data_IF_496219226475
#
_entry.id   IF_496219226475
#
_cell.length_a   1.000
_cell.length_b   1.000
_cell.length_c   1.000
_cell.angle_alpha   90.00
_cell.angle_beta   90.00
_cell.angle_gamma   90.00
#
_symmetry.space_group_name_H-M   'P 1'
#
loop_
_entity.id
_entity.type
_entity.pdbx_description
1 polymer ?
#
# COMPACT_ATOMS: atom_id res chain seq x y z
N UNK A 1 -7.25 -8.45 0.70
CA UNK A 1 -6.10 -6.91 0.60
C UNK A 1 -5.05 -7.79 -0.83
N UNK A 2 -4.87 -6.85 -1.28
CA UNK A 2 -2.87 -7.18 -2.22
C UNK A 2 -3.29 -6.43 -3.44
N UNK A 3 -3.31 -5.20 -3.79
CA UNK A 3 -2.70 -5.00 -5.03
C UNK A 3 -1.36 -4.84 -5.55
N UNK A 4 -0.71 -3.83 -4.77
CA UNK A 4 0.73 -4.54 -5.25
C UNK A 4 1.27 -5.65 -4.96
N UNK A 5 0.81 -6.15 -3.37
CA UNK A 5 1.36 -7.26 -2.99
C UNK A 5 0.93 -8.93 -3.61
N UNK A 6 -0.06 -8.72 -4.03
CA UNK A 6 -0.70 -9.62 -5.13
C UNK A 6 0.25 -9.80 -6.74
N UNK A 7 -0.24 -8.80 -6.83
CA UNK A 7 1.10 -8.46 -8.20
C UNK A 7 2.67 -9.22 -8.08
N UNK A 8 3.27 -8.62 -6.79
CA UNK A 8 4.63 -9.32 -6.61
C UNK A 8 4.71 -10.45 -6.30
N UNK A 9 3.87 -10.98 -5.87
CA UNK A 9 3.16 -12.48 -5.17
C UNK A 9 3.78 -13.11 -6.90
N UNK A 10 3.00 -12.80 -7.70
CA UNK A 10 2.47 -13.60 -9.16
C UNK A 10 3.37 -13.15 -9.71
N UNK A 11 4.53 -12.31 -9.98
CA UNK A 11 6.11 -12.12 -10.68
C UNK A 11 6.75 -13.15 -9.96
N UNK A 12 6.63 -13.14 -8.33
CA UNK A 12 8.04 -14.35 -7.77
C UNK A 12 7.46 -15.32 -8.06
N UNK A 13 6.24 -16.02 -8.24
CA UNK A 13 6.11 -17.41 -8.81
C UNK A 13 6.27 -17.83 -10.13
N UNK A 14 6.05 -16.28 -11.16
CA UNK A 14 6.50 -16.75 -12.37
C UNK A 14 8.18 -17.03 -12.43
N UNK A 15 8.76 -16.11 -11.89
CA UNK A 15 9.78 -16.11 -11.86
C UNK A 15 10.62 -17.82 -11.23
N UNK A 16 10.46 -18.24 -10.48
CA UNK A 16 10.66 -19.54 -9.49
C UNK A 16 9.90 -20.69 -10.51
N UNK A 17 9.00 -20.83 -11.22
CA UNK A 17 8.87 -21.71 -11.80
C UNK A 17 9.26 -21.70 -12.97
N UNK A 18 9.59 -20.82 -13.77
CA UNK A 18 10.53 -20.63 -15.07
C UNK A 18 11.96 -20.60 -14.69
N UNK A 19 12.57 -20.64 -13.12
CA UNK A 19 13.66 -21.36 -12.82
C UNK A 19 13.76 -22.54 -12.71
N UNK A 20 12.33 -23.28 -12.60
CA UNK A 20 12.43 -24.84 -12.62
C UNK A 20 12.33 -25.78 -11.25
N UNK A 21 11.81 -24.67 -10.21
CA UNK A 21 11.92 -24.76 -8.88
C UNK A 21 9.95 -24.77 -8.75
N UNK A 22 9.70 -25.89 -7.96
CA UNK A 22 8.15 -26.13 -7.35
C UNK A 22 7.52 -25.03 -6.69
N UNK A 23 6.53 -24.54 -6.66
CA UNK A 23 6.15 -23.71 -5.58
C UNK A 23 5.00 -24.19 -4.95
N UNK A 24 4.95 -23.70 -3.32
CA UNK A 24 4.14 -23.90 -2.35
C UNK A 24 3.03 -22.98 -1.71
N UNK A 25 2.42 -22.66 -2.53
CA UNK A 25 1.69 -20.97 -1.92
C UNK A 25 0.54 -20.93 -1.09
N UNK A 26 0.48 -20.96 0.54
CA UNK A 26 -0.11 -20.80 1.20
C UNK A 26 -0.90 -19.63 1.29
N UNK A 27 -2.31 -19.83 1.28
CA UNK A 27 -3.30 -18.68 1.17
C UNK A 27 -4.82 -18.82 2.30
N UNK A 28 -5.43 -17.48 2.07
CA UNK A 28 -6.84 -17.59 3.20
C UNK A 28 -7.15 -17.13 2.06
N UNK A 29 -8.70 -17.42 1.69
CA UNK A 29 -9.74 -17.24 1.50
C UNK A 29 -10.98 -16.85 2.98
N UNK A 30 -11.24 -15.36 2.43
CA UNK A 30 -11.68 -14.92 3.57
C UNK A 30 -14.00 -15.18 3.04
N UNK A 31 -13.73 -15.69 2.01
CA UNK A 31 -15.07 -16.00 1.77
C UNK A 31 -15.72 -17.09 2.40
N UNK A 32 -14.75 -18.63 2.55
CA UNK A 32 -14.83 -19.59 3.16
C UNK A 32 -14.00 -20.07 4.32
N UNK A 33 -13.78 -18.45 4.83
CA UNK A 33 -12.97 -18.69 6.08
C UNK A 33 -11.64 -19.80 6.93
N UNK A 34 -11.20 -20.03 4.73
CA UNK A 34 -10.04 -21.12 5.41
C UNK A 34 -8.74 -21.14 4.64
N UNK A 35 -7.98 -22.07 4.63
CA UNK A 35 -6.42 -21.74 4.58
C UNK A 35 -6.40 -23.21 3.64
N UNK A 36 -5.87 -22.52 2.53
CA UNK A 36 -4.96 -23.19 1.24
C UNK A 36 -3.85 -23.49 1.08
N UNK A 37 -3.13 -24.53 0.69
CA UNK A 37 -1.77 -24.44 -0.50
C UNK A 37 -2.39 -24.99 -1.30
N UNK A 38 -1.47 -23.92 -2.63
CA UNK A 38 -2.03 -24.80 -3.82
C UNK A 38 -0.48 -24.88 -4.34
N UNK A 39 -0.06 -26.11 -4.58
CA UNK A 39 1.15 -26.51 -4.72
C UNK A 39 1.64 -26.34 -6.69
N UNK A 40 2.44 -26.19 -7.41
CA UNK A 40 2.25 -25.60 -8.45
C UNK A 40 4.09 -26.25 -9.04
N UNK A 41 4.00 -27.20 -9.43
CA UNK A 41 5.70 -27.75 -10.28
C UNK A 41 5.10 -27.65 -12.11
N UNK A 42 5.85 -26.93 -12.62
CA UNK A 42 5.86 -27.02 -14.32
C UNK A 42 4.21 -26.32 -14.62
N UNK A 43 3.45 -27.34 -15.16
CA UNK A 43 1.92 -27.01 -15.75
C UNK A 43 1.24 -27.61 -14.65
N UNK A 44 1.32 -28.85 -13.40
CA UNK A 44 0.67 -29.26 -12.63
C UNK A 44 0.35 -27.92 -11.21
N UNK A 45 -0.99 -28.14 -11.20
CA UNK A 45 -1.30 -27.68 -9.95
C UNK A 45 -2.24 -28.00 -9.27
N UNK A 46 -2.01 -28.65 -8.12
CA UNK A 46 -2.60 -28.98 -7.11
C UNK A 46 -2.63 -28.48 -5.89
N UNK A 47 -4.18 -28.41 -5.39
CA UNK A 47 -4.86 -26.99 -4.14
C UNK A 47 -5.64 -28.00 -3.33
N UNK A 48 -4.68 -27.73 -2.28
CA UNK A 48 -5.51 -28.32 -0.65
C UNK A 48 -5.83 -27.43 0.30
N UNK A 49 -7.54 -27.50 0.76
CA UNK A 49 -7.44 -27.06 1.98
C UNK A 49 -6.85 -27.67 3.32
N UNK A 50 -6.28 -26.77 3.87
CA UNK A 50 -5.31 -26.97 5.33
C UNK A 50 -6.46 -27.21 6.15
N UNK A 51 -6.52 -27.93 7.68
CA UNK A 51 -6.98 -28.14 8.75
C UNK A 51 -5.89 -27.46 9.63
N UNK A 52 -4.98 -27.55 9.65
CA UNK A 52 -3.67 -27.34 10.45
C UNK A 52 -2.70 -27.20 9.37
N UNK A 53 -1.13 -26.61 9.84
CA UNK A 53 0.09 -26.95 9.20
C UNK A 53 0.95 -27.84 9.41
N UNK A 54 0.54 -28.57 10.18
CA UNK A 54 1.70 -29.64 10.69
C UNK A 54 1.69 -30.98 9.31
N UNK A 55 0.86 -30.70 8.74
CA UNK A 55 0.86 -31.79 7.40
C UNK A 55 1.59 -31.32 6.35
N UNK A 56 1.65 -29.64 6.15
CA UNK A 56 2.30 -29.16 5.05
C UNK A 56 3.62 -28.94 5.54
N UNK A 57 4.27 -28.46 6.99
CA UNK A 57 5.44 -29.08 7.88
C UNK A 57 5.82 -29.88 7.19
N UNK A 58 5.30 -31.36 7.65
CA UNK A 58 5.83 -32.62 7.35
C UNK A 58 6.67 -33.10 5.52
N UNK A 59 5.34 -32.16 4.63
CA UNK A 59 5.81 -32.52 3.89
C UNK A 59 6.90 -31.61 3.04
N UNK A 60 6.54 -30.39 3.77
CA UNK A 60 8.09 -29.50 3.24
C UNK A 60 9.16 -29.92 3.88
N UNK A 61 9.32 -30.52 5.04
CA UNK A 61 11.08 -31.26 5.69
C UNK A 61 11.07 -31.93 4.89
N UNK A 62 10.23 -33.14 4.16
CA UNK A 62 10.78 -34.18 2.89
C UNK A 62 11.17 -33.40 1.47
N UNK A 63 11.10 -32.18 1.47
CA UNK A 63 11.52 -32.12 0.71
C UNK A 63 12.90 -31.11 0.65
N UNK A 64 13.08 -30.58 -1.13
CA UNK A 64 14.31 -29.62 -0.85
C UNK A 64 13.88 -28.17 -0.94
N UNK A 65 13.35 -27.63 0.25
CA UNK A 65 12.95 -26.28 0.64
C UNK A 65 13.99 -25.33 0.79
N UNK A 66 14.09 -24.76 -0.45
CA UNK A 66 15.12 -23.58 -0.49
C UNK A 66 15.07 -22.45 -0.22
N UNK A 67 13.85 -21.63 -0.67
CA UNK A 67 13.55 -20.58 -0.19
C UNK A 67 11.87 -19.83 0.45
N UNK A 68 12.11 -19.31 1.39
CA UNK A 68 10.65 -18.99 2.14
C UNK A 68 10.50 -17.60 2.13
N UNK A 69 9.22 -17.12 1.51
CA UNK A 69 8.70 -15.70 1.37
C UNK A 69 7.24 -15.44 2.33
N UNK A 70 8.09 -14.10 3.38
CA UNK A 70 6.75 -14.02 3.97
C UNK A 70 6.16 -12.75 3.75
N UNK A 71 4.90 -12.86 2.27
CA UNK A 71 4.35 -11.94 1.70
C UNK A 71 3.23 -10.82 2.19
N UNK A 72 2.82 -11.73 2.80
CA UNK A 72 1.54 -10.97 4.01
C UNK A 72 0.71 -11.90 4.63
N UNK A 73 0.89 -11.03 5.75
CA UNK A 73 -0.23 -12.25 6.86
C UNK A 73 -1.56 -11.93 7.12
N UNK A 74 -2.04 -10.63 6.32
CA UNK A 74 -3.19 -10.02 6.95
C UNK A 74 -4.47 -10.68 6.91
N UNK A 75 -4.65 -10.83 5.98
CA UNK A 75 -5.69 -11.96 6.31
C UNK A 75 -5.70 -13.35 7.19
N UNK A 76 -5.16 -13.83 7.62
CA UNK A 76 -5.06 -14.99 8.89
C UNK A 76 -5.91 -14.68 10.12
N UNK A 77 -6.20 -15.35 10.24
CA UNK A 77 -7.12 -15.05 12.06
C UNK A 77 -6.44 -16.09 12.61
N UNK A 78 -5.59 -17.02 12.33
CA UNK A 78 -4.87 -17.84 13.40
C UNK A 78 -3.21 -17.08 13.31
N UNK A 79 -2.70 -16.26 13.36
CA UNK A 79 -1.35 -15.69 12.92
C UNK A 79 -0.43 -15.93 14.14
N UNK A 80 -0.64 -16.81 15.20
CA UNK A 80 0.72 -17.22 15.84
C UNK A 80 1.02 -19.31 15.40
N UNK A 81 -0.25 -19.42 14.62
CA UNK A 81 0.62 -20.44 13.27
C UNK A 81 0.82 -20.58 12.60
N UNK A 82 0.99 -19.06 11.69
CA UNK A 82 1.61 -18.69 10.93
C UNK A 82 3.38 -18.21 11.39
N UNK A 83 3.35 -17.53 12.56
CA UNK A 83 4.97 -17.65 13.42
C UNK A 83 5.42 -18.78 13.64
N UNK A 84 4.39 -19.68 14.02
CA UNK A 84 4.97 -21.12 14.80
C UNK A 84 5.55 -22.13 12.90
N UNK A 85 4.85 -21.82 12.25
CA UNK A 85 4.59 -22.84 10.61
C UNK A 85 6.23 -21.99 10.51
N UNK A 86 6.45 -20.55 10.32
CA UNK A 86 8.08 -20.41 9.79
C UNK A 86 8.96 -20.52 10.59
N UNK A 87 8.65 -20.61 12.15
CA UNK A 87 9.71 -20.41 13.02
C UNK A 87 9.93 -22.32 12.61
N UNK A 88 9.71 -23.16 12.45
CA UNK A 88 9.78 -24.51 12.27
C UNK A 88 10.36 -24.79 11.25
N UNK A 89 9.47 -24.22 10.07
CA UNK A 89 10.36 -24.23 8.58
C UNK A 89 12.07 -24.03 8.70
N UNK A 90 12.17 -22.59 9.42
CA UNK A 90 13.19 -22.33 9.61
C UNK A 90 14.76 -23.31 9.87
N UNK A 91 13.76 -23.96 11.38
CA UNK A 91 14.41 -25.17 12.02
C UNK A 91 14.92 -26.29 11.14
N UNK A 92 13.93 -26.93 11.04
CA UNK A 92 13.89 -28.38 10.09
C UNK A 92 14.77 -28.18 8.66
N UNK A 93 14.74 -26.75 8.16
CA UNK A 93 15.42 -26.63 6.97
C UNK A 93 16.27 -25.98 6.99
N UNK A 94 17.15 -25.61 5.75
CA UNK A 94 18.24 -24.73 5.69
C UNK A 94 17.62 -23.45 4.75
N UNK A 95 16.70 -23.23 4.92
CA UNK A 95 15.60 -22.40 3.82
C UNK A 95 15.97 -21.27 4.32
N UNK A 96 16.15 -20.15 3.10
CA UNK A 96 16.51 -19.11 3.70
C UNK A 96 15.30 -18.46 4.12
N UNK A 97 14.58 -17.29 4.56
CA UNK A 97 13.79 -16.47 4.94
C UNK A 97 13.97 -15.00 4.38
N UNK A 98 13.13 -14.68 3.89
CA UNK A 98 12.76 -13.37 3.92
C UNK A 98 11.16 -12.61 4.38
N UNK A 99 11.56 -11.84 4.91
CA UNK A 99 9.90 -10.79 5.00
C UNK A 99 9.90 -9.59 4.51
N UNK A 100 9.01 -9.68 3.50
CA UNK A 100 8.87 -9.02 2.68
C UNK A 100 7.70 -7.78 3.33
N UNK A 101 7.95 -6.12 3.69
CA UNK A 101 7.24 -5.36 4.15
C UNK A 101 5.97 -4.37 3.42
N UNK A 102 5.12 -4.94 2.84
CA UNK A 102 4.21 -5.34 2.15
C UNK A 102 2.74 -3.86 2.77
N UNK A 103 3.19 -4.85 3.53
CA UNK A 103 1.80 -3.85 4.90
C UNK A 103 2.74 -3.52 6.41
N UNK A 104 2.44 -2.73 7.41
CA UNK A 104 3.02 -2.88 8.69
C UNK A 104 1.97 -3.71 9.56
N UNK A 105 1.64 -4.67 9.42
CA UNK A 105 0.91 -5.98 10.41
C UNK A 105 1.93 -6.56 10.60
N UNK A 106 3.02 -6.70 10.73
CA UNK A 106 4.43 -6.82 11.79
C UNK A 106 4.44 -6.31 12.52
N UNK A 107 4.25 -4.91 12.44
CA UNK A 107 4.40 -3.77 13.35
C UNK A 107 3.40 -3.40 14.13
N UNK A 108 1.92 -3.45 14.00
CA UNK A 108 0.72 -3.60 14.47
C UNK A 108 -0.70 -4.35 14.11
N UNK A 109 -1.44 -4.70 14.91
CA UNK A 109 -2.51 -5.68 14.00
C UNK A 109 -3.57 -4.55 13.32
N UNK A 110 -3.43 -3.38 13.17
CA UNK A 110 -3.95 -2.42 12.46
C UNK A 110 -2.86 -1.89 11.19
N UNK A 111 -3.16 -2.77 10.30
CA UNK A 111 -2.03 -2.92 9.49
C UNK A 111 -1.90 -1.46 8.62
N UNK A 112 -2.53 -0.78 8.77
CA UNK A 112 -2.72 0.75 8.20
C UNK A 112 -2.02 2.13 8.59
N UNK A 113 -1.80 1.51 9.99
CA UNK A 113 -1.50 2.61 11.01
C UNK A 113 -2.28 3.54 11.34
N UNK A 114 -3.66 3.16 11.29
CA UNK A 114 -4.67 4.14 11.79
C UNK A 114 -5.57 4.01 13.28
N UNK A 115 -4.94 4.82 14.02
CA UNK A 115 -5.97 4.72 15.51
C UNK A 115 -7.50 4.30 15.35
N UNK A 116 -7.73 4.01 16.80
CA UNK A 116 -9.20 3.98 17.19
C UNK A 116 -9.83 5.05 16.62
N UNK A 117 -9.47 6.14 16.05
CA UNK A 117 -10.27 7.43 15.56
C UNK A 117 -10.30 7.39 13.96
N UNK A 118 -9.37 6.32 13.57
CA UNK A 118 -8.73 6.18 12.16
C UNK A 118 -7.78 7.53 11.52
N UNK A 119 -6.94 7.71 12.24
CA UNK A 119 -6.10 8.54 12.16
C UNK A 119 -4.74 8.19 12.51
N UNK A 120 -3.46 8.31 11.41
CA UNK A 120 -2.47 8.34 11.31
C UNK A 120 -1.73 8.02 12.37
N UNK A 121 -1.22 7.25 13.35
CA UNK A 121 -0.48 7.18 14.65
C UNK A 121 0.90 7.25 14.79
N UNK A 122 1.68 7.10 13.26
CA UNK A 122 3.01 7.47 13.77
C UNK A 122 3.84 5.75 14.51
N UNK A 123 2.89 5.13 14.71
CA UNK A 123 4.01 4.07 15.69
C UNK A 123 4.46 4.60 16.78
N UNK A 124 3.47 4.95 17.82
CA UNK A 124 4.13 5.73 18.87
C UNK A 124 4.34 5.13 19.98
N UNK A 125 4.47 5.22 21.51
CA UNK A 125 4.82 4.54 22.17
C UNK A 125 4.19 3.17 22.66
N UNK A 126 4.42 2.17 23.23
CA UNK A 126 3.84 0.66 23.62
C UNK A 126 2.49 1.12 24.36
N UNK A 127 2.40 2.27 25.55
CA UNK A 127 1.59 2.62 25.95
C UNK A 127 0.01 2.83 25.32
N UNK A 128 0.36 4.08 24.88
CA UNK A 128 -0.70 4.86 23.59
C UNK A 128 -1.14 3.37 22.78
N UNK A 129 0.19 2.85 21.67
CA UNK A 129 -0.50 1.66 21.44
C UNK A 129 -1.58 0.70 21.89
N UNK A 130 -1.38 0.18 23.39
CA UNK A 130 -2.05 -0.40 24.17
C UNK A 130 -3.70 -0.10 24.32
N UNK A 131 -3.48 1.22 24.85
CA UNK A 131 -4.41 1.82 25.07
C UNK A 131 -5.60 2.07 23.68
N UNK A 132 -5.02 2.31 22.71
CA UNK A 132 -5.47 2.69 21.54
C UNK A 132 -6.30 1.06 20.98
N UNK A 133 -5.20 -0.17 21.34
CA UNK A 133 -5.89 -1.52 20.72
C UNK A 133 -7.01 -2.21 21.66
N UNK A 134 -7.15 -1.51 22.63
CA UNK A 134 -8.05 -2.44 23.70
C UNK A 134 -9.47 -1.36 23.08
N UNK A 135 -9.72 -0.18 22.59
CA UNK A 135 -10.56 0.07 22.17
C UNK A 135 -11.15 0.12 20.48
N UNK A 136 -10.13 -0.09 19.90
CA UNK A 136 -9.74 -0.62 18.51
C UNK A 136 -10.61 -1.59 17.91
N UNK A 137 -12.02 -0.93 16.92
CA UNK A 137 -13.06 -1.66 16.73
C UNK A 137 -13.02 -2.26 15.53
N UNK A 138 -11.65 -1.71 14.45
CA UNK A 138 -11.32 -2.22 12.92
C UNK A 138 -11.09 -3.96 12.83
N UNK A 139 -12.14 -4.26 11.97
CA UNK A 139 -12.20 -5.39 11.51
C UNK A 139 -10.71 -6.46 11.82
N UNK A 140 -9.48 -5.37 11.23
CA UNK A 140 -8.29 -6.53 11.20
C UNK A 140 -7.48 -6.50 12.80
N UNK A 141 -8.11 -5.75 13.47
CA UNK A 141 -7.56 -5.54 14.16
C UNK A 141 -8.51 -6.73 15.28
N UNK A 142 -9.86 -6.72 14.92
CA UNK A 142 -10.53 -7.70 16.03
C UNK A 142 -10.77 -9.53 15.01
N UNK A 143 -10.28 -9.12 13.97
CA UNK A 143 -9.53 -10.17 13.37
C UNK A 143 -8.94 -11.23 14.14
N UNK A 144 -7.91 -10.60 14.34
CA UNK A 144 -6.24 -11.15 15.29
C UNK A 144 -6.74 -11.27 16.38
N UNK A 145 -7.42 -10.55 17.23
CA UNK A 145 -8.12 -10.63 18.90
C UNK A 145 -6.98 -10.66 19.56
N UNK A 146 -5.12 -9.92 19.50
CA UNK A 146 -4.42 -9.24 19.94
C UNK A 146 -4.78 -7.94 20.55
N UNK A 147 -5.21 -7.52 21.58
CA UNK A 147 -4.41 -6.80 22.41
C UNK A 147 -3.69 -5.63 23.00
N UNK A 148 -2.75 -6.26 22.72
CA UNK A 148 -1.22 -6.08 23.45
C UNK A 148 -0.18 -6.00 22.39
N UNK A 149 0.13 -4.52 22.19
CA UNK A 149 0.98 -4.29 20.74
C UNK A 149 2.81 -5.29 21.81
N UNK A 150 2.65 -5.45 22.81
CA UNK A 150 3.97 -6.29 23.19
C UNK A 150 4.29 -7.43 22.55
N UNK A 151 2.43 -8.39 23.31
CA UNK A 151 2.74 -9.51 22.59
C UNK A 151 3.27 -9.37 21.22
N UNK A 152 2.12 -9.08 20.29
CA UNK A 152 2.21 -8.89 19.09
C UNK A 152 3.62 -8.54 18.15
N UNK A 153 4.09 -7.36 18.75
CA UNK A 153 5.96 -7.06 18.58
C UNK A 153 6.70 -8.07 19.17
N UNK A 154 6.07 -8.82 20.27
CA UNK A 154 7.15 -10.25 20.25
C UNK A 154 7.14 -11.41 19.83
N UNK A 155 5.84 -11.56 18.96
CA UNK A 155 5.62 -12.60 18.52
C UNK A 155 6.24 -12.61 16.92
N UNK A 156 6.09 -11.08 16.70
CA UNK A 156 6.61 -11.22 15.10
C UNK A 156 8.33 -10.69 15.33
N UNK A 157 8.81 -10.66 16.57
CA UNK A 157 10.36 -10.36 17.02
C UNK A 157 10.80 -11.45 16.27
N UNK A 158 10.57 -12.42 16.70
CA UNK A 158 10.47 -14.05 16.89
C UNK A 158 11.03 -14.58 15.18
N UNK A 159 10.30 -14.46 14.39
CA UNK A 159 10.15 -14.68 12.63
C UNK A 159 11.32 -13.39 12.32
N UNK A 160 11.44 -12.22 12.63
CA UNK A 160 12.26 -10.84 12.09
C UNK A 160 13.32 -11.48 12.74
N UNK A 161 14.00 -11.86 13.48
CA UNK A 161 15.71 -12.03 14.05
C UNK A 161 16.51 -13.54 13.66
N UNK A 162 14.58 -14.19 13.01
CA UNK A 162 15.66 -15.13 12.07
C UNK A 162 15.57 -15.13 10.68
N UNK A 163 14.90 -13.63 10.26
CA UNK A 163 14.81 -13.70 9.16
C UNK A 163 15.98 -13.77 8.15
N UNK A 164 16.93 -14.04 7.16
CA UNK A 164 17.94 -13.65 6.24
C UNK A 164 17.77 -12.58 5.74
N UNK A 165 16.52 -11.93 5.36
CA UNK A 165 16.21 -11.08 5.05
C UNK A 165 15.07 -10.16 5.32
N UNK A 166 14.74 -8.87 6.03
CA UNK A 166 13.65 -8.07 6.14
C UNK A 166 13.81 -6.98 4.85
N UNK A 167 12.87 -7.37 4.11
CA UNK A 167 12.86 -6.41 2.70
C UNK A 167 11.55 -5.21 2.36
N UNK A 168 12.35 -3.80 3.27
CA UNK A 168 11.65 -2.64 2.72
C UNK A 168 11.36 -1.95 1.36
N UNK A 169 10.02 -1.59 1.36
CA UNK A 169 10.27 -0.87 -0.04
C UNK A 169 10.10 0.18 -0.20
N UNK A 170 10.56 1.45 0.82
CA UNK A 170 10.68 2.94 0.63
C UNK A 170 11.84 3.17 2.21
N UNK A 171 12.05 3.88 2.13
CA UNK A 171 12.38 4.81 3.22
C UNK A 171 11.88 5.22 4.22
N UNK A 172 10.49 5.70 3.78
CA UNK A 172 9.25 5.49 5.06
C UNK A 172 9.10 4.24 5.59
N UNK A 173 8.43 2.71 4.95
CA UNK A 173 8.42 1.91 5.46
C UNK A 173 9.58 1.15 6.20
N UNK A 174 11.19 1.62 6.00
CA UNK A 174 12.33 1.61 6.81
C UNK A 174 11.98 2.38 8.32
N UNK A 175 12.10 3.38 7.64
CA UNK A 175 11.47 4.71 9.23
C UNK A 175 10.89 4.06 10.00
N UNK A 176 9.20 3.45 9.61
CA UNK A 176 8.20 3.31 10.69
C UNK A 176 8.92 1.60 11.26
N UNK A 177 8.81 0.58 10.51
CA UNK A 177 9.44 -0.48 10.71
C UNK A 177 10.75 -0.22 11.93
N UNK A 178 11.49 0.72 11.77
CA UNK A 178 12.24 1.43 12.90
C UNK A 178 11.96 1.61 14.21
N UNK A 179 10.95 2.58 13.91
CA UNK A 179 9.96 3.32 15.39
C UNK A 179 10.08 1.78 16.42
N UNK A 180 9.22 0.33 15.50
CA UNK A 180 8.93 -0.76 16.20
C UNK A 180 10.08 -1.47 16.63
N UNK A 181 11.40 -1.95 15.40
CA UNK A 181 12.10 -2.56 15.51
C UNK A 181 13.52 -2.22 15.50
N UNK A 182 13.85 -1.12 16.30
CA UNK A 182 15.39 -0.19 16.27
C UNK A 182 16.38 -1.41 15.65
N UNK A 183 16.61 -2.50 16.51
CA UNK A 183 17.83 -3.53 16.26
C UNK A 183 17.57 -4.06 14.84
N UNK A 184 16.41 -4.71 14.21
CA UNK A 184 16.01 -5.09 13.52
C UNK A 184 16.35 -4.06 11.93
N UNK A 185 15.83 -2.77 12.23
CA UNK A 185 15.22 -2.18 10.76
C UNK A 185 17.04 -1.62 10.51
N UNK A 186 18.07 -1.93 11.09
CA UNK A 186 19.45 -1.74 10.84
C UNK A 186 19.94 -2.31 10.16
N UNK A 187 19.44 -3.90 9.72
CA UNK A 187 19.79 -4.59 8.86
C UNK A 187 18.77 -4.96 7.91
N UNK A 188 17.72 -4.18 7.91
CA UNK A 188 16.39 -4.34 6.48
C UNK A 188 17.24 -3.38 5.58
N UNK A 189 16.78 -4.37 4.35
CA UNK A 189 17.41 -3.82 3.27
C UNK A 189 15.94 -2.90 2.48
N UNK A 190 16.45 -1.93 1.26
CA UNK A 190 15.57 -1.36 1.29
C UNK A 190 15.37 -2.17 -0.81
N UNK A 191 14.56 -2.49 -1.18
CA UNK A 191 14.24 -3.15 -2.65
C UNK A 191 12.75 -2.36 -3.19
N UNK A 192 12.67 -1.42 -3.47
CA UNK A 192 11.79 -0.43 -4.07
C UNK A 192 11.13 -1.24 -5.09
N UNK A 193 9.73 -1.67 -5.56
CA UNK A 193 9.08 -2.18 -6.75
C UNK A 193 9.57 -1.53 -8.19
N UNK A 194 9.83 -2.36 -8.98
CA UNK A 194 9.38 -2.11 -10.57
C UNK A 194 8.28 -1.74 -10.69
N UNK A 195 8.14 -0.74 -11.51
CA UNK A 195 7.12 -0.15 -12.21
C UNK A 195 7.18 0.14 -13.79
N UNK A 196 6.75 -0.84 -14.28
CA UNK A 196 6.63 -0.62 -15.64
C UNK A 196 6.31 1.15 -16.63
N UNK A 197 7.58 2.08 -16.59
CA UNK A 197 6.58 3.20 -17.01
C UNK A 197 5.38 3.33 -17.97
N UNK A 198 4.46 4.61 -17.46
CA UNK A 198 3.42 4.72 -18.87
C UNK A 198 3.77 6.06 -19.53
N UNK A 199 3.42 5.67 -20.96
CA UNK A 199 3.65 6.46 -22.46
C UNK A 199 3.48 7.91 -21.09
N UNK A 200 4.32 8.99 -21.40
CA UNK A 200 3.84 10.52 -20.72
C UNK A 200 2.49 11.40 -21.58
N UNK A 201 1.74 12.09 -21.23
CA UNK A 201 0.85 12.74 -20.83
C UNK A 201 0.82 13.81 -22.00
N UNK A 202 0.13 14.32 -22.73
CA UNK A 202 -0.09 15.41 -23.69
C UNK A 202 -0.29 16.13 -22.79
N UNK A 203 0.18 17.55 -21.95
CA UNK A 203 -0.27 18.68 -20.78
C UNK A 203 -0.58 19.49 -22.17
N UNK A 204 -2.02 19.23 -22.30
CA UNK A 204 -2.67 20.65 -23.14
C UNK A 204 -3.02 21.38 -21.94
N UNK A 205 -2.43 21.85 -21.42
CA UNK A 205 -2.81 23.50 -20.42
C UNK A 205 -3.60 24.10 -20.39
N UNK A 206 -4.80 24.67 -20.40
CA UNK A 206 -5.36 25.76 -21.12
C UNK A 206 -5.67 27.12 -20.23
N UNK A 207 -5.00 27.59 -20.53
CA UNK A 207 -4.36 29.34 -19.31
C UNK A 207 -6.07 29.54 -18.85
N UNK A 208 -6.57 29.47 -17.81
CA UNK A 208 -7.72 30.13 -17.31
C UNK A 208 -9.09 28.93 -17.42
N UNK A 209 -8.49 27.79 -17.76
CA UNK A 209 -9.58 26.60 -17.66
C UNK A 209 -9.68 26.07 -16.08
N UNK A 210 -10.62 25.59 -15.96
CA UNK A 210 -11.19 24.57 -14.69
C UNK A 210 -10.15 23.63 -14.37
N UNK A 211 -9.70 23.82 -12.92
CA UNK A 211 -8.65 23.34 -12.17
C UNK A 211 -9.01 21.61 -12.19
N UNK A 212 -8.46 20.42 -12.96
CA UNK A 212 -8.79 19.44 -12.57
C UNK A 212 -8.05 18.19 -11.94
N UNK A 213 -8.55 18.01 -10.80
CA UNK A 213 -7.47 17.28 -9.98
C UNK A 213 -8.33 15.83 -10.55
N UNK A 214 -6.96 14.83 -10.74
CA UNK A 214 -7.03 13.15 -10.82
C UNK A 214 -6.81 12.69 -9.53
N UNK A 215 -7.73 11.92 -9.18
CA UNK A 215 -7.51 10.74 -8.29
C UNK A 215 -7.00 9.35 -8.72
N UNK A 216 -6.26 8.72 -8.64
CA UNK A 216 -6.37 7.52 -9.52
C UNK A 216 -5.92 5.88 -8.49
N UNK A 217 -7.40 5.27 -8.75
CA UNK A 217 -7.69 3.83 -8.11
C UNK A 217 -8.76 3.74 -7.75
N UNK A 218 -8.77 2.45 -7.15
CA UNK A 218 -10.68 2.31 -6.04
C UNK A 218 -9.74 3.19 -5.03
N UNK A 219 -10.59 3.75 -4.60
CA UNK A 219 -9.97 5.04 -3.33
C UNK A 219 -11.24 4.43 -2.47
N UNK A 220 -11.04 3.73 -1.38
CA UNK A 220 -11.49 2.85 -0.10
C UNK A 220 -11.24 4.33 1.30
N UNK A 221 -11.74 3.90 1.85
CA UNK A 221 -11.73 5.02 3.43
C UNK A 221 -9.66 5.07 3.71
N UNK A 222 -8.81 4.30 4.20
CA UNK A 222 -7.63 4.28 4.33
C UNK A 222 -6.92 5.15 3.48
N UNK A 223 -7.25 4.56 2.27
CA UNK A 223 -6.86 5.81 0.86
C UNK A 223 -7.32 7.14 0.96
N UNK A 224 -8.45 7.49 1.58
CA UNK A 224 -8.62 8.89 1.54
C UNK A 224 -9.72 9.31 1.41
N UNK A 225 -11.03 7.99 0.87
CA UNK A 225 -12.06 8.35 0.26
C UNK A 225 -12.84 9.38 1.41
N UNK A 226 -12.41 10.08 2.50
CA UNK A 226 -13.32 10.98 3.22
C UNK A 226 -12.33 12.22 2.79
N UNK A 227 -10.89 12.27 2.54
CA UNK A 227 -10.17 13.37 2.25
C UNK A 227 -10.59 14.30 0.80
N UNK A 228 -10.82 12.81 -0.48
CA UNK A 228 -11.26 13.58 -1.43
C UNK A 228 -13.46 14.01 -1.52
N UNK A 229 -13.78 13.58 -0.52
CA UNK A 229 -15.19 14.14 -0.29
C UNK A 229 -14.58 15.41 0.80
N UNK A 230 -14.54 15.66 1.41
CA UNK A 230 -14.18 16.86 1.97
C UNK A 230 -13.56 17.94 1.29
N UNK A 231 -12.62 17.65 0.42
CA UNK A 231 -12.04 18.48 -0.61
C UNK A 231 -13.31 19.12 -1.84
N UNK A 232 -14.10 18.12 -2.06
CA UNK A 232 -14.89 18.42 -2.90
C UNK A 232 -16.19 19.56 -2.45
N UNK A 233 -16.49 19.09 -1.27
CA UNK A 233 -17.39 20.36 -0.06
C UNK A 233 -16.30 21.47 -0.31
N UNK A 234 -15.07 21.73 0.43
CA UNK A 234 -14.52 22.75 -0.37
C UNK A 234 -14.08 23.79 -1.26
N UNK A 235 -14.45 22.77 -2.40
CA UNK A 235 -14.48 23.52 -3.59
C UNK A 235 -15.68 23.70 -4.06
N UNK A 236 -16.80 23.60 -3.33
CA UNK A 236 -18.59 23.53 -3.71
C UNK A 236 -18.24 25.03 -2.87
N UNK A 237 -18.30 24.83 -1.61
CA UNK A 237 -18.33 25.84 -0.82
C UNK A 237 -17.42 27.50 -0.82
N UNK A 238 -16.50 27.21 -1.39
CA UNK A 238 -15.23 28.50 -1.98
C UNK A 238 -15.72 29.10 -3.53
N UNK A 239 -16.81 28.26 -4.03
CA UNK A 239 -17.41 27.92 -5.90
C UNK A 239 -16.14 28.19 -6.65
N UNK A 240 -14.74 27.54 -6.68
CA UNK A 240 -13.71 27.49 -6.64
C UNK A 240 -14.09 26.64 -8.08
N UNK A 241 -13.34 27.58 -9.17
CA UNK A 241 -13.04 26.79 -10.42
C UNK A 241 -12.21 25.25 -10.33
N UNK A 242 -12.81 24.36 -9.54
CA UNK A 242 -11.87 23.37 -9.54
C UNK A 242 -12.89 22.16 -9.67
N UNK A 243 -12.46 20.87 -10.58
CA UNK A 243 -13.11 19.71 -10.06
C UNK A 243 -12.31 18.67 -9.71
N UNK A 244 -12.95 17.20 -9.36
CA UNK A 244 -11.95 16.27 -9.37
C UNK A 244 -12.38 15.27 -9.83
N UNK A 245 -11.23 14.55 -10.40
CA UNK A 245 -12.02 13.05 -11.43
C UNK A 245 -11.27 12.26 -11.08
N UNK A 246 -11.96 11.12 -10.33
CA UNK A 246 -11.85 10.07 -9.63
C UNK A 246 -11.50 8.63 -11.07
N UNK A 247 -10.33 8.34 -11.33
CA UNK A 247 -9.97 7.60 -12.43
C UNK A 247 -10.17 5.92 -11.62
N UNK A 248 -11.46 5.32 -11.47
CA UNK A 248 -11.92 4.39 -10.66
C UNK A 248 -13.61 4.64 -10.04
N UNK A 249 -13.11 4.05 -8.73
CA UNK A 249 -14.34 4.52 -7.62
C UNK A 249 -13.87 4.97 -6.21
N UNK A 250 -14.98 5.43 -5.81
CA UNK A 250 -14.67 5.75 -4.39
C UNK A 250 -15.77 6.25 -3.48
N UNK A 251 -15.48 5.22 -2.01
CA UNK A 251 -15.88 4.82 -1.48
C UNK A 251 -17.25 5.81 -0.78
N UNK A 252 -18.45 5.65 -0.62
CA UNK A 252 -19.08 6.16 0.34
C UNK A 252 -19.04 7.45 0.00
N UNK A 253 -18.92 8.05 -1.05
CA UNK A 253 -19.16 9.36 -1.88
C UNK A 253 -21.00 9.42 -2.01
N UNK A 254 -20.99 10.50 -1.53
CA UNK A 254 -22.67 11.28 -1.72
C UNK A 254 -22.75 11.68 -3.27
N UNK A 255 -23.90 11.96 -3.89
CA UNK A 255 -23.58 12.50 -5.21
C UNK A 255 -23.27 14.01 -5.06
N UNK A 256 -22.51 14.00 -5.88
CA UNK A 256 -21.68 15.52 -5.93
C UNK A 256 -20.98 16.47 -7.88
N UNK A 257 -21.97 17.65 -7.79
CA UNK A 257 -21.26 18.00 -8.82
C UNK A 257 -20.23 18.06 -9.49
N UNK A 258 -19.03 18.46 -8.32
CA UNK A 258 -17.63 18.46 -8.54
C UNK A 258 -17.12 17.18 -8.76
N UNK A 259 -17.31 15.87 -8.13
CA UNK A 259 -17.10 14.67 -8.01
C UNK A 259 -17.24 13.37 -9.58
N UNK A 260 -16.39 13.81 -10.58
CA UNK A 260 -16.67 12.88 -11.56
C UNK A 260 -15.99 11.28 -11.20
N UNK A 261 -16.70 9.92 -11.20
CA UNK A 261 -16.17 8.76 -11.02
C UNK A 261 -16.33 8.09 -12.72
N UNK A 262 -15.07 7.75 -13.30
CA UNK A 262 -14.80 7.41 -14.64
C UNK A 262 -15.25 5.24 -14.47
N UNK A 263 -15.22 5.04 -13.39
CA UNK A 263 -15.60 3.64 -13.09
C UNK A 263 -13.73 2.62 -13.53
N UNK A 264 -13.68 1.24 -13.08
CA UNK A 264 -12.74 0.68 -13.81
C UNK A 264 -12.33 1.02 -15.19
N UNK A 265 -10.75 0.78 -15.58
CA UNK A 265 -9.95 1.33 -16.47
C UNK A 265 -9.05 0.33 -16.80
N UNK A 266 -8.62 -0.06 -18.05
CA UNK A 266 -7.48 -0.77 -18.22
C UNK A 266 -6.31 0.23 -17.56
N UNK A 267 -4.60 -0.29 -17.14
CA UNK A 267 -3.79 0.48 -16.56
C UNK A 267 -2.96 0.96 -17.91
N UNK A 268 -3.10 0.52 -19.15
CA UNK A 268 -2.96 1.08 -20.24
C UNK A 268 -3.68 2.06 -20.72
N UNK A 269 -4.75 2.13 -20.42
CA UNK A 269 -5.79 3.52 -21.20
C UNK A 269 -5.50 4.71 -20.26
N UNK A 270 -5.08 4.65 -19.13
CA UNK A 270 -4.75 5.82 -17.96
C UNK A 270 -4.30 6.95 -18.58
N UNK A 271 -2.92 7.25 -19.72
CA UNK A 271 -2.32 8.28 -19.94
C UNK A 271 -3.90 9.05 -21.15
N UNK A 272 -4.53 8.11 -21.69
CA UNK A 272 -5.48 8.81 -22.54
C UNK A 272 -6.57 9.44 -21.67
N UNK A 273 -7.51 8.80 -20.81
CA UNK A 273 -8.35 8.91 -19.82
C UNK A 273 -7.13 10.39 -19.03
N UNK A 274 -6.34 10.40 -18.73
CA UNK A 274 -5.88 11.84 -18.24
C UNK A 274 -5.53 12.93 -19.06
N UNK A 275 -5.33 12.70 -20.28
CA UNK A 275 -6.16 13.80 -21.35
C UNK A 275 -7.20 13.70 -21.41
N UNK A 276 -7.82 12.99 -21.91
CA UNK A 276 -9.02 13.02 -21.93
C UNK A 276 -10.21 13.99 -20.91
N UNK A 277 -9.98 13.88 -19.60
CA UNK A 277 -10.46 14.50 -18.69
C UNK A 277 -9.69 15.92 -18.42
N UNK A 278 -8.51 16.11 -18.83
CA UNK A 278 -7.53 17.35 -19.30
C UNK A 278 -7.15 17.37 -17.77
N UNK A 279 -6.65 16.45 -17.15
CA UNK A 279 -6.02 16.20 -15.84
C UNK A 279 -5.08 17.55 -15.51
N UNK A 280 -4.66 18.45 -14.18
CA UNK A 280 -3.79 19.32 -14.35
C UNK A 280 -2.89 18.57 -12.55
N UNK A 281 -3.33 18.20 -11.64
CA UNK A 281 -2.51 17.91 -10.95
C UNK A 281 -3.06 16.44 -10.59
N UNK A 282 -2.16 15.44 -10.36
CA UNK A 282 -2.68 14.08 -9.38
C UNK A 282 -2.09 14.26 -8.24
N UNK A 283 -3.90 13.88 -7.16
CA UNK A 283 -3.35 13.64 -6.38
C UNK A 283 -3.65 12.65 -5.58
N UNK A 284 -2.82 12.01 -4.46
CA UNK A 284 -2.45 11.21 -3.90
C UNK A 284 -3.49 11.08 -2.32
N UNK A 285 -4.59 10.87 -1.97
CA UNK A 285 -4.85 11.38 -0.77
C UNK A 285 -5.08 10.57 0.64
N UNK A 286 -4.22 9.27 0.25
CA UNK A 286 -4.12 8.12 1.47
C UNK A 286 -3.62 8.86 2.97
N UNK A 287 -4.68 8.57 3.64
CA UNK A 287 -4.64 8.60 5.00
C UNK A 287 -3.70 7.45 5.78
N UNK A 288 -3.48 6.20 5.17
CA UNK A 288 -1.98 5.47 5.82
C UNK A 288 -1.25 5.65 5.06
N UNK A 289 0.59 5.32 5.35
CA UNK A 289 1.26 5.72 4.87
C UNK A 289 1.30 4.14 4.00
N UNK A 290 1.57 4.37 2.60
CA UNK A 290 1.83 3.60 1.74
C UNK A 290 3.36 2.66 2.37
N UNK A 291 3.99 1.74 1.48
CA UNK A 291 4.70 0.99 1.92
C UNK A 291 5.51 1.29 0.75
N UNK A 292 4.47 0.94 -0.47
CA UNK A 292 5.21 1.66 -1.83
C UNK A 292 4.24 2.22 -2.44
N UNK A 293 4.10 2.98 -3.50
CA UNK A 293 2.79 3.68 -4.18
C UNK A 293 2.81 3.32 -5.48
N UNK A 294 2.37 2.74 -6.18
CA UNK A 294 2.49 1.94 -7.43
C UNK A 294 1.81 2.84 -8.58
N UNK A 295 1.00 3.97 -8.00
CA UNK A 295 -0.03 5.37 -8.31
C UNK A 295 0.61 6.22 -8.72
N UNK A 296 1.37 6.90 -7.79
CA UNK A 296 2.51 7.65 -7.68
C UNK A 296 3.82 7.26 -8.35
N UNK A 297 4.04 6.26 -8.74
CA UNK A 297 5.46 6.25 -9.36
C UNK A 297 4.77 6.24 -10.81
N UNK A 298 3.39 5.64 -11.36
CA UNK A 298 2.85 5.65 -12.47
C UNK A 298 2.71 7.01 -12.80
N UNK A 299 1.87 8.17 -12.00
CA UNK A 299 1.64 9.44 -12.35
C UNK A 299 3.42 10.21 -12.30
N UNK A 300 4.60 10.08 -12.10
CA UNK A 300 5.91 10.34 -12.42
C UNK A 300 5.95 10.27 -13.41
N UNK A 301 5.81 8.62 -13.99
CA UNK A 301 6.39 8.36 -15.23
C UNK A 301 5.83 8.76 -16.46
N UNK A 302 4.35 9.44 -15.88
CA UNK A 302 3.69 10.12 -17.38
C UNK A 302 4.16 11.47 -17.51
N UNK A 303 4.87 11.87 -16.20
CA UNK A 303 5.06 13.42 -16.18
C UNK A 303 4.03 13.96 -15.82
N UNK A 304 3.01 13.61 -15.00
CA UNK A 304 2.16 14.59 -14.35
C UNK A 304 2.27 15.10 -13.09
N UNK A 305 2.09 16.48 -12.82
CA UNK A 305 2.36 16.88 -11.20
C UNK A 305 1.59 16.37 -10.22
N UNK A 306 2.43 15.79 -9.32
CA UNK A 306 1.57 15.12 -8.29
C UNK A 306 1.66 15.59 -6.84
N UNK A 307 0.55 15.20 -5.76
CA UNK A 307 0.54 15.90 -4.70
C UNK A 307 0.25 14.93 -4.12
N UNK A 308 0.43 14.62 -2.63
CA UNK A 308 0.06 13.88 -1.92
C UNK A 308 -0.23 14.39 -0.40
N UNK A 309 -0.82 13.63 0.44
CA UNK A 309 -0.58 13.72 2.13
C UNK A 309 1.00 13.81 2.21
N UNK A 310 1.02 14.11 3.44
CA UNK A 310 2.37 14.03 4.54
C UNK A 310 2.84 12.68 5.20
N UNK A 311 2.58 11.34 4.49
CA UNK A 311 2.80 10.25 4.73
C UNK A 311 3.10 9.04 4.13
N UNK A 312 3.97 8.52 4.31
CA UNK A 312 4.60 7.08 3.57
C UNK A 312 5.46 7.04 2.69
N UNK A 313 5.31 6.31 1.40
CA UNK A 313 6.29 6.44 0.48
C UNK A 313 5.67 6.55 -0.62
N UNK A 314 4.43 7.45 -0.82
CA UNK A 314 3.43 8.89 -1.79
C UNK A 314 4.37 9.92 -1.61
N UNK A 315 4.30 10.25 -0.25
CA UNK A 315 5.24 11.52 -0.08
C UNK A 315 6.79 11.46 -0.09
N UNK A 316 7.16 10.50 0.28
CA UNK A 316 8.66 10.59 0.44
C UNK A 316 8.92 10.28 -1.70
N UNK A 317 7.99 10.17 -2.30
CA UNK A 317 8.23 9.74 -3.71
C UNK A 317 8.35 11.44 -4.13
N UNK A 318 6.93 12.29 -3.86
CA UNK A 318 6.08 13.50 -4.26
C UNK A 318 7.47 14.69 -4.04
N UNK A 319 7.95 14.31 -3.21
CA UNK A 319 9.46 15.28 -2.55
C UNK A 319 10.43 14.82 -3.26
N UNK A 320 10.60 13.80 -3.96
CA UNK A 320 11.75 13.69 -4.83
C UNK A 320 11.72 14.08 -6.30
N UNK A 321 10.74 14.48 -6.73
CA UNK A 321 10.67 15.44 -8.04
C UNK A 321 10.60 16.68 -8.19
N UNK A 322 10.46 17.41 -8.98
CA UNK A 322 10.69 18.87 -9.05
C UNK A 322 9.19 19.72 -9.27
N UNK A 323 8.01 18.35 -10.15
CA UNK A 323 6.86 18.68 -10.44
C UNK A 323 6.18 17.98 -9.12
N UNK A 324 6.78 17.61 -8.13
CA UNK A 324 5.83 17.06 -6.76
C UNK A 324 5.82 18.48 -5.67
N UNK A 325 4.63 17.87 -4.93
CA UNK A 325 4.21 18.92 -3.35
C UNK A 325 3.70 17.67 -2.48
N UNK A 326 3.94 18.23 -1.23
CA UNK A 326 3.39 17.61 -0.33
C UNK A 326 2.55 18.41 0.95
N UNK A 327 1.52 17.80 0.78
CA UNK A 327 0.36 18.46 2.03
C UNK A 327 0.10 17.77 3.83
N UNK A 328 0.94 19.23 4.55
CA UNK A 328 0.64 18.56 5.65
C UNK A 328 -0.74 18.36 6.12
N UNK A 329 -1.96 19.18 5.29
CA UNK A 329 -3.47 19.93 5.22
C UNK A 329 -4.17 18.41 4.65
N UNK A 330 -4.90 18.01 5.64
CA UNK A 330 -5.52 17.01 5.07
C UNK A 330 -7.60 17.50 5.17
N UNK A 331 -7.50 18.34 6.06
CA UNK A 331 -8.93 19.01 5.64
C UNK A 331 -9.13 19.70 4.24
N UNK A 332 -10.20 19.48 3.75
CA UNK A 332 -10.98 20.06 2.75
C UNK A 332 -10.31 21.38 1.99
N UNK A 333 -10.78 22.38 2.51
CA UNK A 333 -10.25 23.93 2.86
C UNK A 333 -8.81 24.02 2.66
N UNK A 334 -7.90 23.70 3.75
CA UNK A 334 -6.43 23.54 3.33
C UNK A 334 -5.99 22.76 2.79
N UNK A 335 -6.52 21.96 2.40
CA UNK A 335 -5.66 21.02 0.91
C UNK A 335 -6.14 21.52 -0.50
N UNK A 336 -7.26 21.93 -0.53
CA UNK A 336 -7.65 23.27 -1.49
C UNK A 336 -7.05 24.33 -1.93
N UNK A 337 -6.56 24.78 -0.43
CA UNK A 337 -5.67 26.13 -0.64
C UNK A 337 -4.20 25.57 -0.97
N UNK A 338 -3.94 24.84 -0.73
CA UNK A 338 -2.84 24.11 -1.11
C UNK A 338 -2.43 23.52 -2.62
N UNK A 339 -3.48 22.82 -3.41
CA UNK A 339 -3.80 22.40 -4.90
C UNK A 339 -3.78 23.69 -5.28
N UNK A 340 -4.86 24.73 -4.83
CA UNK A 340 -4.56 26.14 -5.87
C UNK A 340 -2.96 27.20 -6.00
N UNK A 341 -2.38 26.84 -4.49
CA UNK A 341 -0.84 27.28 -4.83
C UNK A 341 -0.28 26.23 -5.79
N UNK A 342 0.02 25.52 -5.57
CA UNK A 342 0.51 24.90 -6.39
C UNK A 342 0.43 24.66 -7.64
N UNK A 343 -0.81 24.54 -8.18
CA UNK A 343 -1.46 24.93 -9.79
C UNK A 343 -0.52 26.11 -10.15
N UNK A 344 -0.71 27.02 -8.89
CA UNK A 344 0.15 28.71 -9.89
C UNK A 344 1.09 28.76 -9.53
N UNK A 345 2.11 27.36 -8.82
CA UNK A 345 3.90 27.68 -9.56
C UNK A 345 3.87 26.50 -10.40
N UNK A 346 3.23 25.62 -10.84
CA UNK A 346 2.85 24.60 -12.17
C UNK A 346 3.01 26.17 -13.43
N UNK A 347 2.40 26.77 -13.17
CA UNK A 347 1.88 28.21 -13.99
C UNK A 347 3.13 28.25 -14.44
N UNK A 348 4.17 28.87 -13.46
CA UNK A 348 5.31 30.21 -13.45
C UNK A 348 6.36 28.84 -13.84
N UNK A 349 6.71 27.68 -13.49
CA UNK A 349 7.61 26.76 -14.07
C UNK A 349 7.45 26.72 -15.74
N UNK A 350 6.26 26.25 -15.84
CA UNK A 350 6.19 26.06 -17.66
C UNK A 350 6.27 26.92 -18.60
N UNK A 351 5.58 28.63 -17.94
CA UNK A 351 6.11 29.74 -18.76
C UNK A 351 7.59 30.26 -19.08
N UNK A 352 8.48 29.59 -18.24
CA UNK A 352 10.02 29.95 -18.11
C UNK A 352 10.66 28.46 -19.13
N UNK A 353 9.89 27.67 -19.04
CA UNK A 353 10.79 26.60 -20.31
C UNK A 353 10.41 26.66 -21.58
N UNK A 354 9.44 27.56 -21.95
CA UNK A 354 9.04 28.07 -23.18
C UNK A 354 9.11 29.28 -23.65
N UNK A 355 10.37 29.97 -23.93
CA UNK A 355 10.33 31.28 -24.19
C UNK A 355 9.82 31.61 -25.52
#
# INVERSE_FOLDING_TARGET
>A
MGGGANLYRKRLVSEWLEAGDAVALLSFDVGSMSTYVEVRDGEEVFERKLANFDALAAALASSNLVEILLNCAVSFTQVGKIQQLLLDLKRISNATLAVAIHEYFVICPSPFLLDKNGKYCGVPSTDRCNSCLREHDDGFVSLTGERSIERWRKMWTEVLSIADEVRCFSQSSKRLLERAYPDIAKHATLRPHDVEPLRRVRQTRVPGGTLTIGVIGFISHHKGAGVVVALAEAISAAGADARIVVFGSLEGAPPSDVILQTGSYNRYDLPGLLEKYEVNIALMPSICPETFSFVAHEVVSMGLPLMSLDLGAQADLARSVATGRVSPRQDGPGLLAEIMAFDRDLYFLNAKAHP
#
